data_IF_143115142677
#
_entry.id   IF_143115142677
#
_cell.length_a   1.000
_cell.length_b   1.000
_cell.length_c   1.000
_cell.angle_alpha   90.00
_cell.angle_beta   90.00
_cell.angle_gamma   90.00
#
_symmetry.space_group_name_H-M   'P 1'
#
loop_
_entity.id
_entity.type
_entity.pdbx_description
1 polymer ?
#
# COMPACT_ATOMS: atom_id res chain seq x y z
N UNK A 1 -10.61 15.76 29.44
CA UNK A 1 -9.54 14.62 29.94
C UNK A 1 -10.05 13.97 28.53
N UNK A 2 -8.53 13.51 27.20
CA UNK A 2 -8.94 12.85 26.12
C UNK A 2 -8.57 11.75 26.62
N UNK A 3 -10.04 10.73 26.18
CA UNK A 3 -9.86 9.62 26.27
C UNK A 3 -8.95 8.92 25.18
N UNK A 4 -7.47 9.04 25.47
CA UNK A 4 -6.72 8.29 23.80
C UNK A 4 -6.16 6.75 24.67
N UNK A 5 -6.03 5.92 23.82
CA UNK A 5 -5.82 4.62 23.79
C UNK A 5 -4.58 4.70 23.31
N UNK A 6 -3.59 3.97 23.72
CA UNK A 6 -1.75 4.08 22.81
C UNK A 6 -1.66 2.55 23.22
N UNK A 7 -0.17 2.05 22.07
CA UNK A 7 0.24 0.60 21.87
C UNK A 7 1.07 0.88 22.92
N UNK A 8 1.39 -0.11 24.01
CA UNK A 8 2.90 0.06 24.50
C UNK A 8 3.58 -0.01 23.68
N UNK A 9 5.00 -0.09 24.19
CA UNK A 9 6.23 0.39 23.82
C UNK A 9 6.85 -1.21 22.82
N UNK A 10 6.42 -2.67 23.52
CA UNK A 10 6.63 -3.67 23.15
C UNK A 10 5.31 -4.05 21.54
N UNK A 11 4.26 -3.78 21.77
CA UNK A 11 3.05 -3.78 20.83
C UNK A 11 3.31 -2.93 19.38
N UNK A 12 4.28 -1.52 20.06
CA UNK A 12 3.96 -0.95 19.15
C UNK A 12 5.71 -1.76 17.85
N UNK A 13 6.52 -2.22 18.42
CA UNK A 13 7.39 -2.99 17.98
C UNK A 13 6.97 -4.09 17.09
N UNK A 14 6.16 -4.92 17.61
CA UNK A 14 5.51 -6.25 17.17
C UNK A 14 4.68 -5.37 15.78
N UNK A 15 3.65 -4.49 16.03
CA UNK A 15 3.24 -4.20 15.23
C UNK A 15 3.96 -3.95 14.11
N UNK A 16 4.97 -2.70 14.02
CA UNK A 16 5.49 -2.10 12.95
C UNK A 16 6.81 -3.03 12.04
N UNK A 17 6.62 -4.45 12.78
CA UNK A 17 7.71 -5.29 12.69
C UNK A 17 6.64 -5.99 11.56
N UNK A 18 5.51 -6.61 11.81
CA UNK A 18 4.49 -6.94 10.79
C UNK A 18 4.30 -6.18 9.96
N UNK A 19 4.23 -5.06 10.00
CA UNK A 19 3.89 -4.28 9.02
C UNK A 19 4.73 -4.03 7.62
N UNK A 20 6.37 -4.18 8.48
CA UNK A 20 7.39 -3.81 7.49
C UNK A 20 7.44 -5.25 6.50
N UNK A 21 7.35 -6.15 7.13
CA UNK A 21 7.25 -7.60 6.66
C UNK A 21 5.77 -7.82 5.72
N UNK A 22 4.81 -7.44 5.65
CA UNK A 22 3.49 -7.42 4.54
C UNK A 22 3.93 -6.08 3.98
N UNK A 23 4.37 -5.60 4.01
CA UNK A 23 5.43 -4.36 3.18
C UNK A 23 6.15 -4.93 1.76
N UNK A 24 6.85 -6.00 2.58
CA UNK A 24 8.08 -6.49 1.48
C UNK A 24 7.65 -7.67 0.88
N UNK A 25 6.10 -8.28 1.58
CA UNK A 25 5.58 -9.71 0.88
C UNK A 25 4.68 -9.47 -1.02
N UNK A 26 5.65 -10.47 -1.17
CA UNK A 26 5.10 -10.38 -2.90
C UNK A 26 3.47 -10.75 -3.27
N UNK A 27 2.77 -9.94 -3.83
CA UNK A 27 1.64 -10.57 -4.40
C UNK A 27 1.62 -9.91 -5.94
N UNK A 28 0.63 -10.88 -6.82
CA UNK A 28 0.24 -10.81 -8.45
C UNK A 28 -0.57 -9.35 -8.41
N UNK A 29 -0.03 -8.51 -9.12
CA UNK A 29 -0.75 -6.76 -9.34
C UNK A 29 -2.27 -7.49 -10.22
N UNK A 30 -3.36 -7.34 -10.18
CA UNK A 30 -4.66 -7.58 -10.33
C UNK A 30 -4.71 -6.90 -11.79
N UNK A 31 -4.35 -5.19 -11.90
CA UNK A 31 -4.62 -4.76 -12.67
C UNK A 31 -3.23 -5.61 -14.26
N UNK A 32 -1.96 -4.85 -13.57
CA UNK A 32 -0.81 -5.28 -14.20
C UNK A 32 -0.05 -6.57 -15.04
N UNK A 33 -0.84 -7.65 -14.33
CA UNK A 33 -0.45 -8.69 -13.97
C UNK A 33 1.05 -9.31 -13.78
N UNK A 34 2.11 -8.49 -13.17
CA UNK A 34 3.08 -8.77 -12.80
C UNK A 34 3.03 -8.85 -11.30
N UNK A 35 4.26 -9.76 -10.79
CA UNK A 35 4.43 -10.06 -9.52
C UNK A 35 5.49 -8.49 -9.02
N UNK A 36 4.83 -7.78 -7.87
CA UNK A 36 5.63 -6.84 -7.13
C UNK A 36 5.11 -7.11 -5.78
N UNK A 37 5.94 -6.58 -4.60
CA UNK A 37 5.85 -6.30 -3.44
C UNK A 37 4.50 -5.39 -2.94
N UNK A 38 3.71 -5.64 -2.21
CA UNK A 38 3.36 -4.74 -1.55
C UNK A 38 3.62 -2.66 -1.07
N UNK A 39 5.33 -2.86 -1.00
CA UNK A 39 5.37 -1.62 -1.33
C UNK A 39 5.98 -0.75 -2.76
N UNK A 40 6.32 -1.77 -3.38
CA UNK A 40 6.13 -1.30 -5.22
C UNK A 40 4.60 -1.00 -5.59
N UNK A 41 3.88 -1.52 -4.82
CA UNK A 41 2.12 -1.33 -5.52
C UNK A 41 1.99 0.28 -5.45
N UNK A 42 2.40 1.08 -4.20
CA UNK A 42 2.07 2.39 -3.92
C UNK A 42 2.80 2.99 -4.82
N UNK A 43 3.86 2.73 -5.28
CA UNK A 43 4.61 3.85 -6.54
C UNK A 43 3.81 3.50 -7.73
N UNK A 44 3.17 2.20 -7.73
CA UNK A 44 2.75 1.82 -9.22
C UNK A 44 0.97 2.78 -9.18
N UNK A 45 0.55 2.65 -7.87
CA UNK A 45 -0.54 3.61 -7.78
C UNK A 45 -0.35 5.01 -7.51
N UNK A 46 0.87 5.36 -7.25
CA UNK A 46 1.04 7.15 -7.25
C UNK A 46 1.38 7.71 -8.86
N UNK A 47 2.36 6.67 -9.47
CA UNK A 47 2.09 6.62 -11.13
C UNK A 47 1.03 6.67 -11.59
N UNK A 48 0.10 5.79 -11.25
CA UNK A 48 -1.10 5.57 -12.29
C UNK A 48 -2.10 6.97 -11.98
N UNK A 49 -1.77 7.95 -10.28
CA UNK A 49 -2.51 8.92 -10.46
C UNK A 49 -2.13 10.02 -11.24
N UNK A 50 -1.06 10.20 -11.28
CA UNK A 50 -0.23 10.92 -12.05
C UNK A 50 -0.87 10.88 -13.27
N UNK A 51 -0.64 9.70 -14.13
CA UNK A 51 -1.29 9.31 -15.37
C UNK A 51 -3.16 10.43 -15.50
N UNK A 52 -3.57 9.52 -14.51
CA UNK A 52 -4.97 10.57 -14.47
C UNK A 52 -5.30 12.05 -14.45
N UNK A 53 -4.42 12.37 -13.62
CA UNK A 53 -3.96 13.77 -13.14
C UNK A 53 -3.72 14.22 -14.81
N UNK A 54 -2.60 14.00 -15.47
CA UNK A 54 -1.88 14.35 -16.64
C UNK A 54 -3.13 14.38 -17.76
N UNK A 55 -3.89 13.79 -17.96
CA UNK A 55 -4.79 13.82 -18.61
C UNK A 55 -4.64 12.29 -19.86
N UNK A 56 -3.73 11.91 -19.41
CA UNK A 56 -2.50 10.71 -20.40
C UNK A 56 -3.83 9.37 -20.06
N UNK A 57 -4.44 9.23 -19.22
CA UNK A 57 -5.27 7.99 -18.97
C UNK A 57 -6.34 8.60 -18.57
N UNK A 58 -7.97 8.29 -18.93
CA UNK A 58 -9.25 8.33 -18.75
C UNK A 58 -9.74 8.00 -17.64
N UNK A 59 -9.18 6.75 -16.73
CA UNK A 59 -9.21 5.99 -15.93
C UNK A 59 -8.43 5.94 -14.74
N UNK A 60 -8.64 5.81 -13.50
CA UNK A 60 -7.70 5.69 -12.36
C UNK A 60 -8.03 4.25 -12.41
N UNK A 61 -7.59 2.85 -12.49
CA UNK A 61 -7.95 1.77 -11.88
C UNK A 61 -7.33 1.57 -10.47
N UNK A 62 -8.17 1.43 -9.13
CA UNK A 62 -7.63 1.31 -8.31
C UNK A 62 -7.07 -0.43 -8.21
N UNK A 63 -6.13 -0.58 -6.82
CA UNK A 63 -5.54 -1.52 -6.23
C UNK A 63 -7.00 -2.26 -5.45
N UNK A 64 -7.18 -3.54 -5.79
CA UNK A 64 -7.84 -4.66 -5.68
C UNK A 64 -7.60 -5.52 -4.79
N UNK A 65 -6.84 -6.34 -3.48
CA UNK A 65 -5.91 -7.12 -3.34
C UNK A 65 -7.38 -8.11 -2.79
N UNK A 66 -7.23 -9.17 -2.39
CA UNK A 66 -7.76 -10.38 -2.21
C UNK A 66 -7.28 -10.95 -0.71
#
# INVERSE_FOLDING_TARGET
MSNAVSLTAEGRKIFLTNYEKKKQSDFKHPVMGKKCTYRESFELQARLLAKYLMGTTDKYPPLFIR
#
